data_IF_389923901315
#
_entry.id   IF_389923901315
#
_cell.length_a   1.000
_cell.length_b   1.000
_cell.length_c   1.000
_cell.angle_alpha   90.00
_cell.angle_beta   90.00
_cell.angle_gamma   90.00
#
_symmetry.space_group_name_H-M   'P 1'
#
loop_
_entity.id
_entity.type
_entity.pdbx_description
1 polymer ?
#
# COMPACT_ATOMS: atom_id res chain seq x y z
N UNK A 1 3.59 27.78 -18.03
CA UNK A 1 2.59 27.28 -17.65
C UNK A 1 2.32 26.11 -17.09
N UNK A 2 1.12 26.97 -15.71
CA UNK A 2 0.73 26.05 -14.83
C UNK A 2 0.27 24.43 -15.22
N UNK A 3 0.70 23.57 -15.00
CA UNK A 3 0.36 22.44 -15.27
C UNK A 3 -0.23 22.28 -14.52
N UNK A 4 -2.06 22.93 -14.08
CA UNK A 4 -2.69 21.91 -12.78
C UNK A 4 -2.57 20.21 -12.86
N UNK A 5 -1.56 19.97 -11.86
CA UNK A 5 -1.83 18.68 -11.51
C UNK A 5 -3.20 17.97 -11.30
N UNK A 6 -3.83 17.33 -12.11
CA UNK A 6 -5.13 16.47 -12.10
C UNK A 6 -4.99 15.60 -10.42
N UNK A 7 -5.66 16.24 -9.65
CA UNK A 7 -5.71 15.52 -8.06
C UNK A 7 -6.78 14.35 -8.28
N UNK A 8 -7.29 14.26 -9.50
CA UNK A 8 -8.26 12.91 -9.88
C UNK A 8 -7.56 11.49 -9.84
N UNK A 9 -5.93 11.78 -10.37
CA UNK A 9 -5.76 10.91 -10.92
C UNK A 9 -4.41 10.28 -9.65
N UNK A 10 -4.31 10.92 -8.90
CA UNK A 10 -3.71 10.62 -7.70
C UNK A 10 -4.15 9.81 -6.64
N UNK A 11 -5.45 9.61 -6.39
CA UNK A 11 -5.84 8.90 -5.09
C UNK A 11 -6.97 7.31 -5.98
N UNK A 12 -6.90 6.72 -5.15
CA UNK A 12 -7.67 5.58 -5.58
C UNK A 12 -8.19 5.20 -3.70
N UNK A 13 -9.51 4.34 -3.99
CA UNK A 13 -9.86 3.57 -2.60
C UNK A 13 -9.87 2.20 -2.45
N UNK A 14 -9.15 1.44 -2.16
CA UNK A 14 -8.98 0.17 -1.89
C UNK A 14 -9.21 -0.16 -0.05
N UNK A 15 -9.69 -1.34 0.20
CA UNK A 15 -9.75 -2.09 1.22
C UNK A 15 -9.78 -0.77 2.29
N UNK A 16 -10.52 0.03 2.04
CA UNK A 16 -11.20 1.18 3.34
C UNK A 16 -10.31 1.93 3.59
N UNK A 17 -9.34 1.98 2.70
CA UNK A 17 -8.15 3.37 2.89
C UNK A 17 -7.98 4.18 1.40
N UNK A 18 -8.23 5.22 1.72
CA UNK A 18 -7.39 6.08 0.67
C UNK A 18 -6.16 6.43 0.05
N UNK A 19 -5.67 5.84 -0.79
CA UNK A 19 -4.01 5.55 -1.45
C UNK A 19 -4.05 7.01 -2.23
N UNK A 20 -2.64 7.34 -2.03
CA UNK A 20 -2.12 8.45 -2.70
C UNK A 20 -0.65 7.78 -3.72
N UNK A 21 -0.86 8.24 -4.70
CA UNK A 21 0.37 8.19 -6.32
C UNK A 21 1.69 8.11 -5.42
N UNK A 22 2.50 7.03 -5.66
CA UNK A 22 3.90 7.71 -5.03
C UNK A 22 4.99 7.30 -5.97
N UNK A 23 4.79 7.90 -7.17
CA UNK A 23 5.12 7.44 -8.33
C UNK A 23 4.56 6.53 -9.41
N UNK A 24 5.28 5.86 -10.46
CA UNK A 24 4.52 5.80 -11.82
C UNK A 24 3.73 4.50 -11.11
N UNK A 25 4.21 3.82 -10.57
CA UNK A 25 3.32 2.07 -10.03
C UNK A 25 3.04 2.00 -8.89
N UNK A 26 3.21 2.99 -7.41
CA UNK A 26 3.43 3.05 -6.51
C UNK A 26 2.53 3.87 -5.59
N UNK A 27 1.83 3.07 -4.83
CA UNK A 27 0.63 4.06 -3.87
C UNK A 27 0.80 3.84 -2.91
N UNK A 28 1.04 4.74 -1.96
CA UNK A 28 0.69 4.94 -0.59
C UNK A 28 -0.54 5.18 0.50
N UNK A 29 -0.61 4.61 1.36
CA UNK A 29 -1.82 5.11 2.50
C UNK A 29 -1.22 4.57 3.65
N UNK A 30 -2.05 5.35 4.75
CA UNK A 30 -1.72 5.06 6.26
C UNK A 30 -3.11 5.10 6.78
N UNK A 31 -2.99 4.55 7.95
CA UNK A 31 -4.30 4.63 8.76
C UNK A 31 -3.59 4.23 10.46
N UNK A 32 -4.59 4.40 11.79
CA UNK A 32 -3.73 4.02 12.96
C UNK A 32 -2.56 2.96 13.56
N UNK A 33 -2.66 2.07 12.63
CA UNK A 33 -1.94 0.84 12.55
C UNK A 33 -0.43 0.73 11.68
N UNK A 34 -0.92 1.68 10.39
CA UNK A 34 0.45 1.31 10.21
C UNK A 34 0.82 2.44 8.67
N UNK A 35 1.92 2.19 8.06
CA UNK A 35 1.44 3.16 6.73
C UNK A 35 1.90 1.90 5.88
N UNK A 36 1.60 2.02 4.64
CA UNK A 36 1.49 1.40 3.25
C UNK A 36 2.25 1.37 2.59
N UNK A 37 2.92 0.69 1.69
CA UNK A 37 3.63 0.52 0.42
C UNK A 37 3.17 -0.37 -0.81
N UNK A 38 2.59 -0.04 -1.88
CA UNK A 38 1.81 -1.12 -2.83
C UNK A 38 2.92 -0.35 -4.38
N UNK A 39 3.90 -1.46 -4.65
CA UNK A 39 4.09 -1.03 -6.19
C UNK A 39 3.99 -1.98 -6.84
N UNK A 40 3.78 -2.01 -8.64
CA UNK A 40 3.59 -3.07 -9.07
C UNK A 40 5.36 -3.48 -9.55
N UNK A 41 5.83 -4.63 -9.74
CA UNK A 41 7.22 -5.05 -10.23
C UNK A 41 6.91 -5.38 -11.67
N UNK A 42 8.13 -5.87 -12.07
CA UNK A 42 8.38 -6.19 -13.73
C UNK A 42 7.57 -7.46 -14.06
N UNK A 43 7.24 -8.08 -13.32
CA UNK A 43 6.32 -9.53 -12.85
C UNK A 43 5.22 -9.25 -13.08
N UNK A 44 4.77 -7.84 -13.41
CA UNK A 44 3.59 -7.29 -13.28
C UNK A 44 2.70 -7.74 -12.02
N UNK A 45 3.27 -8.40 -10.92
CA UNK A 45 2.47 -8.19 -9.87
C UNK A 45 2.46 -7.33 -8.67
N UNK A 46 1.95 -7.05 -7.58
CA UNK A 46 1.65 -6.41 -7.00
C UNK A 46 2.69 -6.77 -5.52
N UNK A 47 3.63 -6.38 -5.00
CA UNK A 47 4.32 -6.37 -3.84
C UNK A 47 4.31 -4.88 -2.67
N UNK A 48 4.17 -5.06 -1.67
CA UNK A 48 3.95 -4.49 -0.38
C UNK A 48 4.85 -4.72 0.51
N UNK A 49 5.30 -3.42 1.10
CA UNK A 49 5.30 -3.63 2.91
C UNK A 49 4.32 -2.61 3.77
N UNK A 50 4.50 -2.60 4.89
CA UNK A 50 3.59 -1.97 6.12
C UNK A 50 4.95 -1.33 6.71
N UNK A 51 4.66 -0.16 7.24
CA UNK A 51 5.50 0.27 8.74
C UNK A 51 4.86 0.53 9.76
N UNK A 52 5.54 0.19 10.72
CA UNK A 52 4.77 0.12 11.80
C UNK A 52 5.51 0.34 13.33
N UNK A 53 5.51 1.46 14.17
CA UNK A 53 6.16 1.64 15.14
C UNK A 53 8.05 1.60 14.67
N UNK A 54 7.79 2.54 13.22
CA UNK A 54 9.42 2.23 12.61
C UNK A 54 10.47 1.09 11.77
N UNK A 55 9.57 -0.12 12.59
CA UNK A 55 9.71 -1.26 11.75
C UNK A 55 9.20 -1.61 10.20
N UNK A 56 10.28 -1.64 9.55
CA UNK A 56 9.75 -2.15 7.84
C UNK A 56 9.01 -3.39 7.73
N UNK A 57 8.07 -4.27 7.49
CA UNK A 57 7.73 -5.23 7.33
C UNK A 57 7.72 -5.66 6.24
N UNK A 58 8.08 -6.50 5.22
CA UNK A 58 7.86 -7.13 3.86
C UNK A 58 6.69 -7.84 3.66
N UNK A 59 5.74 -7.40 2.77
CA UNK A 59 4.40 -8.48 2.83
C UNK A 59 4.81 -9.89 1.85
N UNK A 60 4.79 -11.34 2.40
CA UNK A 60 5.53 -12.45 1.62
C UNK A 60 4.66 -12.52 0.27
N UNK A 61 3.44 -12.21 -0.19
CA UNK A 61 2.42 -12.45 -1.18
C UNK A 61 2.57 -11.56 -2.35
N UNK A 62 2.17 -11.85 -3.21
CA UNK A 62 1.66 -11.12 -4.36
C UNK A 62 0.64 -11.48 -5.44
N UNK A 63 0.29 -10.78 -6.17
CA UNK A 63 -0.85 -11.03 -6.86
C UNK A 63 -1.03 -9.89 -8.21
N UNK A 64 -2.30 -10.34 -9.07
CA UNK A 64 -1.72 -9.43 -10.03
C UNK A 64 -2.34 -7.89 -10.30
N UNK A 65 -3.80 -8.23 -9.28
CA UNK A 65 -4.91 -7.01 -8.95
C UNK A 65 -4.40 -6.13 -8.06
N UNK A 66 -4.41 -4.88 -7.82
CA UNK A 66 -3.95 -3.86 -6.62
C UNK A 66 -5.36 -3.82 -5.93
N UNK A 67 -6.50 -4.52 -5.76
CA UNK A 67 -7.97 -4.18 -5.20
C UNK A 67 -7.40 -5.28 -4.26
N UNK A 68 -7.04 -6.48 -4.55
CA UNK A 68 -7.21 -7.72 -3.86
C UNK A 68 -5.62 -7.55 -3.04
N UNK A 69 -4.58 -7.38 -3.72
CA UNK A 69 -3.78 -7.22 -2.99
C UNK A 69 -3.55 -5.32 -1.66
N UNK A 70 -4.02 -4.71 -1.91
CA UNK A 70 -4.37 -3.99 -1.01
C UNK A 70 -5.23 -4.55 0.54
N UNK A 71 -5.85 -4.88 0.06
CA UNK A 71 -6.80 -6.05 1.26
C UNK A 71 -6.25 -6.80 2.09
N UNK A 72 -5.45 -8.05 0.96
CA UNK A 72 -4.18 -8.75 1.95
C UNK A 72 -3.63 -7.71 2.71
N UNK A 73 -2.59 -6.86 1.73
CA UNK A 73 -1.92 -6.27 2.64
C UNK A 73 -2.14 -5.21 4.24
N UNK A 74 -3.09 -5.12 4.38
CA UNK A 74 -4.29 -4.31 4.91
C UNK A 74 -4.63 -5.35 6.23
N UNK A 75 -5.17 -6.72 5.87
CA UNK A 75 -5.33 -7.56 6.75
C UNK A 75 -4.10 -8.31 7.32
N UNK A 76 -2.99 -8.50 6.65
CA UNK A 76 -1.57 -9.05 7.30
C UNK A 76 -1.18 -7.65 8.50
N UNK A 77 -1.31 -6.17 8.11
CA UNK A 77 -1.20 -5.71 9.86
C UNK A 77 -1.87 -5.76 10.41
N UNK A 78 -3.02 -6.01 10.59
CA UNK A 78 -4.39 -6.02 11.26
C UNK A 78 -4.11 -7.33 12.21
N UNK A 79 -3.89 -8.33 11.62
CA UNK A 79 -3.45 -9.90 11.57
C UNK A 79 -1.85 -10.06 12.39
N UNK A 80 -0.46 -9.09 11.88
CA UNK A 80 0.31 -9.20 12.56
C UNK A 80 0.02 -8.67 14.06
N UNK A 81 0.27 -10.45 15.19
CA UNK A 81 0.84 -10.28 16.60
C UNK A 81 1.57 -9.29 16.19
N UNK A 82 1.56 -8.06 17.58
CA UNK A 82 2.75 -7.69 18.54
C UNK A 82 3.40 -8.53 19.23
N UNK A 83 4.58 -9.30 17.84
CA UNK A 83 4.91 -9.93 19.12
C UNK A 83 6.14 -8.69 20.28
N UNK A 84 5.09 -8.76 21.13
CA UNK A 84 6.16 -7.71 22.26
C UNK A 84 6.95 -8.67 23.20
N UNK A 85 8.22 -8.63 22.92
CA UNK A 85 9.02 -9.42 23.67
C UNK A 85 9.51 -8.13 24.26
#
# INVERSE_FOLDING_TARGET
MDRGVSISDDLIFLGGLTWYRDGKHCWRAADRFAEYTICRKPDERWHGYWMRNGIKTRAEWSCPTIETYAEYLIDQVRHARLEID
#
